data_IF_925799917380
#
_entry.id   IF_925799917380
#
_cell.length_a   1.000
_cell.length_b   1.000
_cell.length_c   1.000
_cell.angle_alpha   90.00
_cell.angle_beta   90.00
_cell.angle_gamma   90.00
#
_symmetry.space_group_name_H-M   'P 1'
#
loop_
_entity.id
_entity.type
_entity.pdbx_description
1 polymer ?
#
# COMPACT_ATOMS: atom_id res chain seq x y z
N UNK A 1 -13.35 11.90 14.36
CA UNK A 1 -12.85 12.96 15.37
C UNK A 1 -14.54 13.25 15.85
N UNK A 2 -15.59 13.50 15.96
CA UNK A 2 -17.09 13.98 15.90
C UNK A 2 -16.92 13.51 17.31
N UNK A 3 -17.17 11.91 17.26
CA UNK A 3 -17.29 10.77 18.39
C UNK A 3 -17.12 10.99 19.67
N UNK A 4 -15.65 11.28 19.46
CA UNK A 4 -14.90 11.16 21.09
C UNK A 4 -15.61 12.69 21.57
N UNK A 5 -15.56 14.04 20.47
CA UNK A 5 -16.14 15.29 21.07
C UNK A 5 -17.56 15.44 21.84
N UNK A 6 -18.38 14.29 21.09
CA UNK A 6 -19.56 14.36 21.48
C UNK A 6 -19.78 13.56 23.06
N UNK A 7 -18.94 12.39 22.91
CA UNK A 7 -19.27 11.75 24.17
C UNK A 7 -18.74 11.99 25.26
N UNK A 8 -17.65 12.97 24.97
CA UNK A 8 -16.75 13.72 26.56
C UNK A 8 -17.97 14.89 26.97
N UNK A 9 -18.85 15.40 25.64
CA UNK A 9 -19.66 16.80 26.30
C UNK A 9 -21.15 15.83 26.88
N UNK A 10 -21.25 15.06 26.42
CA UNK A 10 -22.34 14.05 27.20
C UNK A 10 -22.12 13.44 28.39
N UNK A 11 -20.83 13.21 28.30
CA UNK A 11 -20.37 12.80 30.06
C UNK A 11 -20.51 13.60 30.74
N UNK A 12 -19.86 15.28 30.31
CA UNK A 12 -19.75 16.43 31.27
C UNK A 12 -21.44 16.51 31.90
N UNK A 13 -22.51 16.76 30.67
CA UNK A 13 -23.61 17.11 30.95
C UNK A 13 -24.22 15.94 32.02
N UNK A 14 -24.30 14.74 31.73
CA UNK A 14 -24.80 13.90 32.88
C UNK A 14 -24.15 13.96 34.20
N UNK A 15 -22.74 13.98 34.39
CA UNK A 15 -22.05 14.65 35.24
C UNK A 15 -23.05 15.78 36.01
N UNK A 16 -22.85 16.79 35.49
CA UNK A 16 -23.30 17.74 35.61
C UNK A 16 -25.11 18.30 36.36
N UNK A 17 -25.86 17.12 35.66
CA UNK A 17 -27.36 16.57 36.14
C UNK A 17 -27.14 16.16 37.88
N UNK A 18 -26.40 15.04 37.19
CA UNK A 18 -26.05 14.16 38.48
C UNK A 18 -25.82 15.03 39.84
N UNK A 19 -25.01 15.92 39.98
CA UNK A 19 -24.66 16.37 40.47
C UNK A 19 -25.36 17.51 41.48
N UNK A 20 -26.18 18.34 40.07
CA UNK A 20 -27.81 19.16 41.05
C UNK A 20 -28.39 18.67 41.12
N UNK A 21 -28.70 17.59 40.93
CA UNK A 21 -29.86 16.65 41.70
C UNK A 21 -29.06 16.52 43.15
N UNK A 22 -28.16 15.87 43.62
CA UNK A 22 -27.82 15.85 44.31
C UNK A 22 -27.17 16.71 45.40
N UNK A 23 -27.53 18.02 44.85
CA UNK A 23 -26.93 19.32 45.35
C UNK A 23 -28.02 20.12 45.90
N UNK A 24 -29.00 19.71 44.98
CA UNK A 24 -30.81 20.06 45.16
C UNK A 24 -31.33 19.44 46.44
N UNK A 25 -30.89 17.68 46.59
CA UNK A 25 -31.33 17.19 47.88
C UNK A 25 -30.72 17.51 49.28
N UNK A 26 -29.58 17.43 48.96
CA UNK A 26 -28.10 18.16 50.20
C UNK A 26 -28.89 19.53 51.05
N UNK A 27 -29.13 20.49 50.05
CA UNK A 27 -29.79 21.71 49.90
C UNK A 27 -30.84 21.67 50.66
N UNK A 28 -31.91 21.28 49.94
CA UNK A 28 -33.52 20.88 50.97
C UNK A 28 -33.22 20.50 52.15
N UNK A 29 -32.38 18.98 52.55
CA UNK A 29 -32.49 19.17 53.51
C UNK A 29 -31.58 19.65 54.34
N UNK A 30 -30.38 20.35 54.38
CA UNK A 30 -30.31 21.63 55.24
C UNK A 30 -31.14 22.37 55.65
N UNK A 31 -32.16 23.04 54.57
CA UNK A 31 -32.71 24.25 55.18
C UNK A 31 -33.65 23.30 56.38
N UNK A 32 -33.96 22.55 55.62
CA UNK A 32 -35.38 22.02 57.14
C UNK A 32 -34.51 21.64 57.97
N UNK A 33 -33.67 20.92 58.04
CA UNK A 33 -32.68 21.15 59.35
C UNK A 33 -32.15 22.09 60.25
N UNK A 34 -31.63 23.50 59.13
CA UNK A 34 -31.44 24.79 59.89
C UNK A 34 -33.09 25.79 60.70
N UNK A 35 -33.99 25.68 59.88
CA UNK A 35 -35.27 25.77 60.10
C UNK A 35 -36.06 25.03 62.01
N UNK A 36 -35.17 23.87 61.90
CA UNK A 36 -36.11 22.71 62.39
C UNK A 36 -34.77 23.40 63.91
N UNK A 37 -33.61 23.66 63.58
CA UNK A 37 -33.05 23.61 64.68
C UNK A 37 -32.79 25.36 65.54
N UNK A 38 -33.62 26.00 64.47
CA UNK A 38 -33.93 27.38 64.96
C UNK A 38 -35.39 27.62 65.50
N UNK A 39 -36.18 26.94 65.26
CA UNK A 39 -37.56 26.29 66.09
C UNK A 39 -37.09 25.62 67.31
N UNK A 40 -36.48 24.47 67.43
CA UNK A 40 -36.18 24.23 68.52
C UNK A 40 -35.30 25.39 69.90
N UNK A 41 -34.32 26.12 68.85
CA UNK A 41 -33.87 26.87 69.97
C UNK A 41 -34.91 28.00 70.37
N UNK A 42 -35.47 28.44 69.47
CA UNK A 42 -36.85 29.76 69.93
C UNK A 42 -37.75 28.99 70.76
N UNK A 43 -37.99 27.69 71.12
CA UNK A 43 -38.63 27.31 71.80
C UNK A 43 -38.16 27.25 73.13
N UNK A 44 -36.82 26.43 73.31
CA UNK A 44 -36.00 26.50 74.19
C UNK A 44 -36.10 27.75 75.37
N UNK A 45 -35.50 29.05 74.21
CA UNK A 45 -35.81 30.91 74.63
C UNK A 45 -37.37 31.17 75.39
N UNK A 46 -38.19 30.81 74.26
CA UNK A 46 -39.44 31.22 75.00
C UNK A 46 -39.96 30.74 76.23
N UNK A 47 -40.20 29.24 76.23
CA UNK A 47 -39.92 28.57 77.50
C UNK A 47 -39.74 28.89 78.56
N UNK A 48 -38.51 28.90 78.76
CA UNK A 48 -37.37 29.60 79.67
C UNK A 48 -37.71 30.99 80.20
N UNK A 49 -36.95 31.69 79.02
CA UNK A 49 -37.57 33.29 79.43
C UNK A 49 -38.57 34.09 79.43
N UNK A 50 -39.59 33.62 78.63
CA UNK A 50 -40.94 33.99 78.22
C UNK A 50 -41.16 34.83 77.07
N UNK A 51 -41.80 35.26 76.35
CA UNK A 51 -42.48 36.46 75.60
C UNK A 51 -41.86 37.47 74.70
N UNK A 52 -41.53 38.01 76.17
CA UNK A 52 -41.22 39.47 76.39
C UNK A 52 -39.44 39.57 75.43
N UNK A 53 -39.31 38.48 75.48
CA UNK A 53 -37.89 38.41 74.74
C UNK A 53 -37.73 38.62 72.48
N UNK A 54 -39.33 38.45 72.61
CA UNK A 54 -39.50 38.67 71.05
C UNK A 54 -39.32 39.79 70.85
N UNK A 55 -38.73 40.28 70.78
CA UNK A 55 -38.90 42.05 69.94
C UNK A 55 -38.65 41.68 68.44
N UNK A 56 -39.33 42.91 67.80
CA UNK A 56 -39.21 42.55 66.40
C UNK A 56 -37.76 42.68 65.72
N UNK A 57 -37.35 43.46 66.53
CA UNK A 57 -35.01 43.34 66.27
C UNK A 57 -34.81 42.02 66.34
N UNK A 58 -35.61 41.47 67.46
CA UNK A 58 -34.64 40.20 67.65
C UNK A 58 -34.90 39.35 66.51
N UNK A 59 -36.17 38.91 66.42
CA UNK A 59 -36.25 38.40 64.85
C UNK A 59 -35.67 38.65 63.12
N UNK A 60 -35.64 40.03 63.52
CA UNK A 60 -35.43 40.40 62.14
C UNK A 60 -33.51 40.10 62.02
N UNK A 61 -32.44 39.47 63.02
CA UNK A 61 -31.37 38.83 63.05
C UNK A 61 -30.85 37.94 62.46
N UNK A 62 -32.52 36.54 62.60
CA UNK A 62 -32.07 35.55 62.20
C UNK A 62 -32.94 35.33 60.77
N UNK A 63 -32.95 36.07 60.23
CA UNK A 63 -33.26 36.40 58.70
C UNK A 63 -34.78 35.57 58.46
N UNK A 64 -35.27 35.29 59.55
CA UNK A 64 -36.51 33.88 59.62
C UNK A 64 -37.96 34.75 59.98
N UNK A 65 -39.04 34.66 59.28
CA UNK A 65 -40.16 34.91 60.02
C UNK A 65 -40.69 33.95 61.03
N UNK A 66 -40.99 35.11 62.36
CA UNK A 66 -41.24 33.93 63.43
C UNK A 66 -42.69 34.40 64.22
N UNK A 67 -43.90 33.12 63.67
CA UNK A 67 -44.86 33.55 64.39
C UNK A 67 -45.48 32.70 65.51
N UNK A 68 -46.23 33.25 66.34
CA UNK A 68 -46.72 32.49 67.32
C UNK A 68 -48.56 32.10 67.59
N UNK A 69 -48.48 31.29 67.32
CA UNK A 69 -50.17 31.53 67.49
C UNK A 69 -51.05 30.79 68.96
N UNK A 70 -52.46 31.48 69.42
CA UNK A 70 -52.74 30.32 70.48
C UNK A 70 -53.68 29.26 70.03
N UNK A 71 -53.93 28.44 70.89
CA UNK A 71 -54.51 27.04 70.85
C UNK A 71 -55.67 27.58 69.80
N UNK A 72 -56.42 28.13 69.52
CA UNK A 72 -57.17 28.42 68.42
C UNK A 72 -56.68 28.72 66.80
N UNK A 73 -55.73 28.80 67.21
CA UNK A 73 -54.93 29.13 65.70
C UNK A 73 -55.07 30.75 65.17
N UNK A 74 -55.74 31.73 66.39
CA UNK A 74 -55.36 33.01 66.17
C UNK A 74 -53.45 33.68 66.31
N UNK A 75 -53.53 34.63 65.63
CA UNK A 75 -51.83 34.76 65.62
C UNK A 75 -51.99 36.20 66.83
N UNK A 76 -51.04 35.44 67.85
CA UNK A 76 -50.25 36.36 69.26
C UNK A 76 -49.11 37.54 68.68
N UNK A 77 -48.58 36.71 67.68
CA UNK A 77 -47.15 37.39 67.46
C UNK A 77 -46.84 36.95 65.84
N UNK A 78 -46.47 37.83 65.23
CA UNK A 78 -45.46 37.57 64.18
C UNK A 78 -44.44 38.81 63.92
N UNK A 79 -43.46 38.48 63.14
CA UNK A 79 -42.19 38.86 63.02
C UNK A 79 -42.46 40.23 61.99
N UNK A 80 -42.76 40.10 61.16
CA UNK A 80 -43.23 40.38 59.82
C UNK A 80 -44.17 40.91 59.35
N UNK A 81 -45.70 40.73 59.89
CA UNK A 81 -46.74 41.67 60.07
C UNK A 81 -47.00 41.94 61.17
N UNK A 82 -48.21 42.95 60.83
CA UNK A 82 -49.14 42.92 62.53
C UNK A 82 -50.14 41.66 62.42
N UNK A 83 -50.17 41.21 63.75
CA UNK A 83 -50.34 40.20 64.31
C UNK A 83 -52.14 40.64 64.50
N UNK A 84 -52.85 41.28 64.91
CA UNK A 84 -53.97 41.92 64.63
C UNK A 84 -54.87 41.80 62.70
N UNK A 85 -53.95 41.87 62.03
CA UNK A 85 -54.42 41.83 60.28
C UNK A 85 -53.97 40.81 60.12
N UNK A 86 -54.03 39.66 60.43
CA UNK A 86 -53.70 37.89 60.60
C UNK A 86 -54.79 37.78 60.58
N UNK A 87 -54.99 36.72 59.18
CA UNK A 87 -56.28 35.43 59.42
C UNK A 87 -56.12 34.09 60.35
N UNK A 88 -56.77 33.63 61.05
CA UNK A 88 -56.79 32.32 61.72
C UNK A 88 -55.81 31.62 60.75
N UNK A 89 -54.72 30.96 61.42
CA UNK A 89 -53.92 30.16 60.47
C UNK A 89 -54.42 28.63 60.99
N UNK A 90 -55.02 28.19 61.41
CA UNK A 90 -55.30 26.64 62.74
C UNK A 90 -55.60 25.48 61.57
N UNK A 91 -55.93 26.01 60.21
CA UNK A 91 -56.24 25.23 59.38
C UNK A 91 -54.80 24.64 58.43
N UNK A 92 -53.41 25.38 58.88
CA UNK A 92 -52.14 25.14 58.45
C UNK A 92 -51.95 24.04 58.81
N UNK A 93 -51.17 23.59 57.52
CA UNK A 93 -50.62 21.51 57.62
C UNK A 93 -49.45 21.10 58.81
N UNK A 94 -48.98 22.54 58.73
CA UNK A 94 -47.50 22.46 59.90
C UNK A 94 -48.36 23.23 61.28
N UNK A 95 -49.29 23.88 61.12
CA UNK A 95 -49.80 24.17 62.60
C UNK A 95 -50.42 22.79 63.27
N UNK A 96 -51.57 22.43 62.42
CA UNK A 96 -52.57 21.11 62.49
C UNK A 96 -51.28 20.09 63.37
N UNK A 97 -50.26 19.81 62.50
CA UNK A 97 -49.20 18.38 62.95
C UNK A 97 -48.78 18.76 64.22
N UNK A 98 -47.93 20.15 64.82
CA UNK A 98 -47.65 20.20 65.77
C UNK A 98 -48.78 20.11 67.21
N UNK A 99 -50.09 20.85 66.85
CA UNK A 99 -50.93 20.49 68.06
C UNK A 99 -50.92 19.08 68.02
N UNK A 100 -51.21 17.89 67.42
CA UNK A 100 -51.30 16.50 67.53
C UNK A 100 -50.28 16.07 67.78
N UNK A 101 -48.55 16.32 66.99
CA UNK A 101 -47.39 15.39 67.58
C UNK A 101 -46.20 16.38 68.31
N UNK A 102 -46.88 17.48 68.41
CA UNK A 102 -46.02 18.56 68.98
C UNK A 102 -44.83 19.35 67.72
N UNK A 103 -44.95 18.57 66.73
CA UNK A 103 -44.12 19.32 65.58
C UNK A 103 -44.78 18.92 64.26
N UNK A 104 -44.72 19.78 63.67
CA UNK A 104 -44.91 19.69 62.66
C UNK A 104 -43.87 20.49 61.44
N UNK A 105 -43.95 20.10 59.25
CA UNK A 105 -42.97 20.48 59.41
C UNK A 105 -43.60 21.27 57.53
N UNK A 106 -43.92 21.58 57.01
CA UNK A 106 -44.67 22.49 55.61
C UNK A 106 -43.09 22.99 54.33
N UNK A 107 -43.49 22.46 53.43
CA UNK A 107 -42.34 23.23 52.24
C UNK A 107 -43.66 24.21 51.50
N UNK A 108 -43.26 25.02 51.38
CA UNK A 108 -44.39 25.83 50.23
C UNK A 108 -43.57 26.42 49.19
N UNK A 109 -43.93 26.41 48.13
CA UNK A 109 -43.42 26.93 46.54
C UNK A 109 -44.45 28.04 46.62
N UNK A 110 -43.86 28.97 46.14
CA UNK A 110 -44.83 30.46 45.45
C UNK A 110 -44.22 30.43 43.83
N UNK A 111 -45.25 30.15 43.08
CA UNK A 111 -45.47 30.25 41.08
C UNK A 111 -45.06 31.33 41.11
N UNK A 112 -45.77 32.49 41.89
CA UNK A 112 -45.63 33.70 41.62
C UNK A 112 -44.56 34.58 41.74
N UNK A 113 -43.74 34.56 43.07
CA UNK A 113 -42.38 34.90 43.32
C UNK A 113 -41.12 34.29 43.36
N UNK A 114 -41.29 32.90 42.66
CA UNK A 114 -40.17 31.61 42.21
C UNK A 114 -39.21 31.99 43.60
N UNK A 115 -40.21 31.97 45.07
CA UNK A 115 -39.85 31.55 46.30
C UNK A 115 -40.00 30.39 47.33
N UNK A 116 -39.16 29.75 47.40
CA UNK A 116 -39.73 28.57 48.47
C UNK A 116 -39.78 28.85 49.99
N UNK A 117 -40.53 28.38 50.83
CA UNK A 117 -40.64 28.87 52.17
C UNK A 117 -40.56 27.53 53.20
N UNK A 118 -39.69 27.22 54.10
CA UNK A 118 -39.68 26.26 54.97
C UNK A 118 -40.22 26.67 56.12
N UNK A 119 -41.43 25.84 56.79
CA UNK A 119 -42.24 25.95 57.61
C UNK A 119 -41.92 24.95 58.72
N UNK A 120 -41.42 25.42 60.21
CA UNK A 120 -41.35 24.16 60.89
C UNK A 120 -42.00 24.49 62.11
N UNK A 121 -43.29 24.06 62.48
CA UNK A 121 -43.97 24.31 63.84
C UNK A 121 -43.99 23.81 64.83
N UNK A 122 -43.53 24.39 65.98
CA UNK A 122 -43.44 24.07 67.77
C UNK A 122 -44.65 23.78 68.44
N UNK A 123 -44.85 23.12 69.33
CA UNK A 123 -45.87 22.68 70.10
C UNK A 123 -44.86 24.01 71.65
N UNK A 124 -45.15 25.28 72.39
CA UNK A 124 -44.58 25.24 73.53
C UNK A 124 -45.47 25.37 74.54
N UNK A 125 -44.64 24.67 76.09
CA UNK A 125 -45.06 24.44 77.13
C UNK A 125 -46.36 25.23 77.69
N UNK A 126 -46.97 26.33 77.00
CA UNK A 126 -47.89 27.30 77.68
C UNK A 126 -49.03 26.77 76.56
N UNK A 127 -49.17 26.17 75.98
CA UNK A 127 -49.86 25.20 75.01
C UNK A 127 -49.71 26.51 73.42
N UNK A 128 -49.22 27.49 73.54
CA UNK A 128 -48.95 28.38 71.90
C UNK A 128 -47.91 27.36 71.14
N UNK A 129 -48.37 27.76 69.80
CA UNK A 129 -47.78 27.17 68.74
C UNK A 129 -46.91 28.18 68.06
N UNK A 130 -45.03 27.80 67.93
CA UNK A 130 -44.28 28.33 67.49
C UNK A 130 -43.74 27.95 66.19
N UNK A 131 -43.90 28.98 65.32
CA UNK A 131 -43.57 28.71 63.86
C UNK A 131 -42.56 29.56 63.31
N UNK A 132 -41.69 29.05 62.79
CA UNK A 132 -40.56 29.84 62.17
C UNK A 132 -40.63 29.53 60.84
N UNK A 133 -40.61 29.89 59.85
CA UNK A 133 -40.30 30.48 58.02
C UNK A 133 -38.98 30.67 57.60
N UNK A 134 -38.44 29.77 56.87
CA UNK A 134 -37.45 30.83 56.11
C UNK A 134 -37.87 30.29 54.72
N UNK A 135 -37.78 31.31 53.95
CA UNK A 135 -37.77 31.90 52.57
C UNK A 135 -36.26 32.22 52.12
N UNK A 136 -36.56 31.23 50.63
CA UNK A 136 -35.10 31.39 50.19
C UNK A 136 -35.44 31.30 48.97
N UNK A 137 -34.53 32.09 48.17
CA UNK A 137 -35.44 31.35 46.11
C UNK A 137 -35.37 30.73 45.90
N UNK A 138 -36.67 29.94 44.81
CA UNK A 138 -36.51 28.85 44.42
C UNK A 138 -35.32 28.09 43.72
N UNK A 139 -35.31 26.89 43.97
CA UNK A 139 -34.09 26.10 43.50
C UNK A 139 -34.14 26.37 42.07
N UNK A 140 -35.32 26.73 41.15
CA UNK A 140 -34.78 26.38 40.10
C UNK A 140 -34.55 27.67 39.56
N UNK A 141 -34.60 29.14 40.60
CA UNK A 141 -33.75 30.16 40.29
C UNK A 141 -32.32 30.08 40.66
N UNK A 142 -32.08 29.23 41.63
CA UNK A 142 -30.93 29.13 41.82
C UNK A 142 -29.97 27.88 40.90
N UNK A 143 -30.82 27.14 40.43
CA UNK A 143 -30.00 26.38 39.45
C UNK A 143 -29.82 26.83 37.96
N UNK A 144 -30.88 27.66 37.63
CA UNK A 144 -30.75 28.88 36.12
C UNK A 144 -29.50 29.54 36.60
N UNK A 145 -29.20 30.18 37.54
CA UNK A 145 -27.67 31.38 37.49
C UNK A 145 -26.82 30.48 37.51
N UNK A 146 -26.70 28.96 38.04
CA UNK A 146 -25.86 27.92 38.32
C UNK A 146 -25.42 27.44 36.80
N UNK A 147 -26.72 27.56 35.77
CA UNK A 147 -26.38 27.01 34.35
C UNK A 147 -25.58 28.08 33.53
N UNK A 148 -25.92 29.36 34.07
CA UNK A 148 -24.80 30.41 33.26
C UNK A 148 -23.49 30.17 33.39
N UNK A 149 -23.31 29.94 34.68
CA UNK A 149 -21.81 29.93 34.80
C UNK A 149 -21.16 28.41 34.41
N UNK A 150 -22.05 27.71 34.61
CA UNK A 150 -21.80 26.19 34.38
C UNK A 150 -21.54 26.28 32.02
N UNK A 151 -22.30 26.55 32.03
CA UNK A 151 -22.42 27.05 30.72
C UNK A 151 -20.92 27.83 30.09
N UNK A 152 -20.63 28.49 30.49
CA UNK A 152 -19.45 29.67 30.30
C UNK A 152 -18.25 28.48 30.63
N UNK A 153 -17.63 27.38 31.21
CA UNK A 153 -17.16 26.26 32.15
C UNK A 153 -16.69 25.39 30.54
N UNK A 154 -18.22 24.89 30.58
CA UNK A 154 -18.14 23.66 29.33
C UNK A 154 -17.61 24.40 28.14
N UNK A 155 -18.42 25.74 27.70
CA UNK A 155 -17.35 26.21 26.49
C UNK A 155 -16.24 26.71 26.86
N UNK A 156 -15.23 26.87 27.68
CA UNK A 156 -13.80 26.72 28.10
C UNK A 156 -13.27 25.62 28.23
N UNK A 157 -13.66 24.70 28.39
CA UNK A 157 -13.26 23.46 28.59
C UNK A 157 -13.34 22.73 27.04
N UNK A 158 -13.95 22.87 26.28
CA UNK A 158 -14.14 22.44 24.85
C UNK A 158 -13.63 22.95 23.77
N UNK A 159 -13.19 24.49 24.45
CA UNK A 159 -12.33 25.55 23.47
C UNK A 159 -10.82 24.47 23.94
N UNK A 160 -10.46 24.51 24.82
CA UNK A 160 -9.20 24.21 25.28
C UNK A 160 -8.97 22.36 25.07
N UNK A 161 -10.16 21.36 24.87
CA UNK A 161 -9.78 20.60 24.27
C UNK A 161 -9.89 20.17 22.93
N UNK A 162 -10.67 21.13 21.78
CA UNK A 162 -10.54 21.83 20.35
C UNK A 162 -8.71 21.61 20.48
N UNK A 163 -8.23 23.20 21.18
CA UNK A 163 -6.84 23.20 20.52
C UNK A 163 -5.97 22.16 20.79
N UNK A 164 -5.81 22.24 22.17
CA UNK A 164 -4.83 20.67 22.47
C UNK A 164 -4.62 19.36 21.14
N UNK A 165 -6.22 19.32 20.77
CA UNK A 165 -6.42 18.18 19.59
C UNK A 165 -5.47 18.51 18.47
N UNK A 166 -6.33 19.78 17.98
CA UNK A 166 -5.66 20.44 16.94
C UNK A 166 -3.70 20.57 16.83
N UNK A 167 -3.66 20.77 18.28
CA UNK A 167 -2.20 20.97 18.48
C UNK A 167 -1.57 19.22 18.08
N UNK A 168 -2.02 18.28 19.02
CA UNK A 168 -1.84 17.25 18.92
C UNK A 168 -1.61 16.38 17.35
N UNK A 169 -2.84 16.88 16.49
CA UNK A 169 -2.97 16.41 15.02
C UNK A 169 -1.78 17.15 14.15
N UNK A 170 -1.80 18.05 14.43
CA UNK A 170 -0.67 18.84 13.62
C UNK A 170 0.85 18.05 13.90
N UNK A 171 0.97 18.36 15.05
CA UNK A 171 2.38 17.60 15.58
C UNK A 171 2.47 16.00 15.32
N UNK A 172 1.18 15.33 15.42
CA UNK A 172 1.60 14.09 14.78
C UNK A 172 1.47 13.49 13.35
N UNK A 173 0.50 14.10 12.86
CA UNK A 173 0.51 14.29 11.41
C UNK A 173 1.03 15.03 10.31
N UNK A 174 1.90 15.81 10.26
CA UNK A 174 2.38 16.62 9.63
C UNK A 174 3.69 15.77 9.04
N UNK A 175 4.11 15.76 10.23
CA UNK A 175 5.48 15.03 9.76
C UNK A 175 5.01 13.46 8.93
N UNK A 176 4.61 12.95 9.29
CA UNK A 176 4.09 12.17 8.86
C UNK A 176 3.88 11.95 7.23
N UNK A 177 3.12 13.71 6.98
CA UNK A 177 2.51 14.04 5.57
C UNK A 177 3.54 14.94 4.83
N UNK A 178 4.81 14.83 5.16
CA UNK A 178 6.02 14.94 5.01
C UNK A 178 6.95 13.97 4.70
N UNK A 179 6.80 12.79 4.92
CA UNK A 179 8.33 11.95 4.41
C UNK A 179 8.16 11.94 2.93
N UNK A 180 9.32 11.91 2.62
CA UNK A 180 9.42 11.71 1.45
C UNK A 180 9.81 10.39 1.09
N UNK A 181 8.78 9.93 0.43
CA UNK A 181 8.78 8.02 -0.35
C UNK A 181 9.51 7.55 -1.19
N UNK A 182 9.94 8.85 -1.71
CA UNK A 182 11.15 8.36 -2.24
C UNK A 182 12.62 7.97 -2.22
N UNK A 183 13.47 8.66 -0.86
CA UNK A 183 14.28 8.68 0.18
C UNK A 183 13.49 8.54 1.70
N UNK A 184 13.27 7.37 1.85
CA UNK A 184 12.26 6.99 3.09
C UNK A 184 13.47 7.03 4.17
N UNK A 185 14.34 6.71 3.95
CA UNK A 185 15.31 6.70 5.23
C UNK A 185 15.96 7.82 5.52
N UNK A 186 16.05 9.29 4.85
CA UNK A 186 16.97 10.07 4.99
C UNK A 186 16.29 11.11 6.33
N UNK A 187 15.31 10.57 6.41
CA UNK A 187 14.90 11.47 7.80
C UNK A 187 13.60 11.09 8.86
N UNK A 188 13.94 10.05 9.21
CA UNK A 188 13.11 9.04 10.37
C UNK A 188 12.67 9.86 11.43
N UNK A 189 11.70 11.30 11.56
CA UNK A 189 11.35 11.54 12.62
C UNK A 189 10.48 10.70 13.48
N UNK A 190 10.46 9.49 13.59
CA UNK A 190 9.48 8.12 14.33
C UNK A 190 10.32 7.18 14.12
N UNK A 191 11.03 6.31 14.87
CA UNK A 191 11.76 5.09 14.98
C UNK A 191 10.51 3.73 14.92
N UNK A 192 9.13 4.56 15.13
CA UNK A 192 8.34 3.32 14.89
C UNK A 192 7.47 2.78 13.52
N UNK A 193 8.15 4.21 12.74
CA UNK A 193 7.92 3.96 11.27
C UNK A 193 9.40 3.17 10.17
N UNK A 194 10.45 3.27 11.19
CA UNK A 194 11.79 2.43 10.47
C UNK A 194 11.13 1.33 9.85
N UNK A 195 10.10 0.56 10.13
CA UNK A 195 9.93 -1.46 10.05
C UNK A 195 9.20 -0.87 8.61
N UNK A 196 8.37 -0.16 8.35
CA UNK A 196 7.09 0.53 7.38
C UNK A 196 8.40 0.95 6.11
N UNK A 197 9.43 2.04 6.82
CA UNK A 197 9.98 3.17 5.53
C UNK A 197 10.76 2.14 5.17
N UNK A 198 11.98 1.03 5.76
CA UNK A 198 12.56 0.02 5.25
C UNK A 198 11.77 -0.84 4.25
N UNK A 199 10.64 -1.22 4.43
CA UNK A 199 10.26 -2.10 3.47
C UNK A 199 9.62 -1.43 2.15
N UNK A 200 9.05 0.00 2.30
CA UNK A 200 8.86 1.13 1.32
C UNK A 200 10.56 1.50 0.71
N UNK A 201 11.68 1.31 1.27
CA UNK A 201 12.87 1.85 0.49
C UNK A 201 13.26 0.08 -0.49
N UNK A 202 13.11 -0.54 -0.02
CA UNK A 202 12.94 -2.18 -0.33
C UNK A 202 12.37 -2.19 -1.85
N UNK A 203 11.39 -2.10 -1.67
CA UNK A 203 10.28 -1.92 -2.74
C UNK A 203 10.42 -0.74 -4.14
N UNK A 204 11.03 0.33 -3.67
CA UNK A 204 11.58 1.03 -4.81
C UNK A 204 12.58 0.82 -5.16
N UNK A 205 13.53 -0.26 -4.58
CA UNK A 205 14.79 -0.47 -5.07
C UNK A 205 14.56 -1.54 -6.42
N UNK A 206 13.45 -2.40 -5.54
CA UNK A 206 13.33 -3.47 -6.50
C UNK A 206 12.27 -2.79 -7.73
N UNK A 207 11.41 -2.06 -7.69
CA UNK A 207 10.70 -1.49 -8.89
C UNK A 207 11.84 -0.32 -10.25
N UNK A 208 12.67 0.13 -9.37
CA UNK A 208 13.37 0.62 -10.28
C UNK A 208 14.39 -0.47 -10.99
N UNK A 209 14.74 -1.58 -10.19
CA UNK A 209 15.98 -2.42 -11.12
C UNK A 209 14.78 -3.11 -12.09
N UNK A 210 13.49 -3.59 -11.82
CA UNK A 210 12.08 -3.82 -12.54
C UNK A 210 12.43 -3.05 -14.00
N UNK A 211 11.99 -1.66 -13.73
CA UNK A 211 12.01 -0.47 -14.74
C UNK A 211 13.42 -0.51 -15.58
N UNK A 212 14.64 -0.59 -15.04
CA UNK A 212 15.56 -1.22 -16.05
C UNK A 212 15.68 -1.97 -16.81
N UNK A 213 15.33 -3.42 -16.06
CA UNK A 213 15.51 -4.27 -16.68
C UNK A 213 14.15 -4.00 -18.22
N UNK A 214 13.02 -3.63 -17.63
CA UNK A 214 12.08 -3.74 -18.87
C UNK A 214 12.79 -2.14 -19.77
N UNK A 215 13.62 -1.88 -19.30
CA UNK A 215 13.27 -0.58 -20.45
C UNK A 215 14.54 -1.44 -21.63
N UNK A 216 15.81 -1.90 -20.54
CA UNK A 216 16.79 -2.95 -21.62
C UNK A 216 15.80 -3.81 -22.59
N UNK A 217 15.19 -4.34 -21.95
CA UNK A 217 13.98 -5.35 -22.81
C UNK A 217 13.31 -4.31 -24.02
N UNK A 218 13.13 -3.07 -23.64
CA UNK A 218 12.61 -2.47 -24.70
C UNK A 218 13.36 -2.12 -25.89
N UNK A 219 14.64 -1.41 -24.97
CA UNK A 219 15.65 -1.20 -26.49
C UNK A 219 16.01 -2.44 -27.39
N UNK A 220 16.27 -3.47 -26.57
CA UNK A 220 16.51 -4.60 -27.58
C UNK A 220 15.80 -5.12 -28.34
N UNK A 221 14.47 -5.05 -27.75
CA UNK A 221 13.51 -5.47 -29.11
C UNK A 221 13.06 -4.28 -30.25
N UNK A 222 13.34 -2.78 -29.92
CA UNK A 222 13.14 -1.45 -30.53
C UNK A 222 14.24 -2.17 -31.51
N UNK A 223 15.31 -2.63 -31.51
CA UNK A 223 16.75 -2.66 -32.47
C UNK A 223 16.29 -3.90 -33.07
N UNK A 224 16.07 -4.80 -32.31
CA UNK A 224 15.76 -5.98 -32.90
C UNK A 224 14.84 -5.70 -34.31
N UNK A 225 13.82 -4.90 -33.82
CA UNK A 225 12.59 -4.65 -35.25
C UNK A 225 13.23 -3.73 -36.18
N UNK A 226 13.68 -3.04 -35.81
CA UNK A 226 14.67 -1.87 -36.71
C UNK A 226 15.76 -2.95 -37.67
N UNK A 227 15.93 -3.45 -37.19
CA UNK A 227 16.86 -4.40 -37.91
C UNK A 227 16.40 -5.21 -38.70
N UNK A 228 15.67 -5.96 -38.67
CA UNK A 228 14.53 -7.05 -39.35
C UNK A 228 14.16 -5.99 -40.20
N UNK A 229 13.34 -4.64 -40.08
CA UNK A 229 12.62 -3.90 -41.26
C UNK A 229 14.09 -3.50 -42.39
N UNK A 230 15.20 -3.50 -41.97
CA UNK A 230 16.20 -3.30 -42.71
C UNK A 230 16.93 -4.27 -43.60
N UNK A 231 16.78 -5.17 -43.07
CA UNK A 231 17.57 -6.58 -43.94
C UNK A 231 16.74 -7.45 -44.83
N UNK A 232 15.12 -6.87 -44.32
CA UNK A 232 13.87 -7.48 -45.01
C UNK A 232 13.75 -6.70 -46.68
N UNK A 233 13.91 -5.63 -46.56
CA UNK A 233 13.87 -4.28 -47.25
C UNK A 233 14.85 -3.94 -48.21
N UNK A 234 16.26 -4.45 -47.99
CA UNK A 234 17.17 -4.82 -48.75
C UNK A 234 16.90 -5.53 -49.72
N UNK A 235 16.84 -7.02 -49.64
CA UNK A 235 16.56 -7.72 -50.43
C UNK A 235 15.24 -7.81 -51.46
N UNK A 236 14.25 -7.47 -50.76
CA UNK A 236 13.18 -7.10 -51.57
C UNK A 236 13.57 -5.51 -53.17
N UNK A 237 14.25 -4.71 -52.35
CA UNK A 237 14.40 -3.76 -53.44
C UNK A 237 15.17 -3.97 -54.16
N UNK A 238 16.42 -5.10 -53.86
CA UNK A 238 17.04 -5.65 -55.41
C UNK A 238 16.14 -6.54 -55.98
N UNK A 239 15.46 -7.03 -55.71
CA UNK A 239 14.50 -7.79 -56.26
C UNK A 239 13.93 -7.53 -57.07
N UNK A 240 13.00 -5.94 -56.93
CA UNK A 240 11.95 -5.33 -57.86
C UNK A 240 12.63 -4.81 -58.50
N UNK A 241 14.02 -3.76 -58.05
CA UNK A 241 14.41 -3.67 -59.37
C UNK A 241 15.10 -4.54 -60.78
N UNK A 242 15.71 -5.73 -60.16
CA UNK A 242 15.83 -6.48 -61.06
C UNK A 242 14.96 -7.00 -62.32
N UNK A 243 13.74 -7.19 -61.35
CA UNK A 243 12.33 -7.71 -62.26
C UNK A 243 11.81 -6.33 -62.71
N UNK A 244 12.21 -5.05 -62.32
CA UNK A 244 11.64 -3.80 -63.26
C UNK A 244 12.71 -3.21 -64.53
N UNK A 245 13.88 -3.61 -64.03
CA UNK A 245 14.86 -3.56 -65.08
C UNK A 245 14.22 -4.81 -66.32
N UNK A 246 14.11 -5.82 -66.38
CA UNK A 246 13.47 -6.50 -66.95
C UNK A 246 12.26 -6.52 -68.06
N UNK A 247 11.09 -5.92 -66.82
CA UNK A 247 10.20 -5.81 -67.24
C UNK A 247 9.97 -4.66 -68.53
N UNK A 248 11.07 -3.74 -68.63
CA UNK A 248 11.09 -2.75 -69.07
C UNK A 248 11.70 -2.93 -70.64
N UNK A 249 12.38 -3.84 -70.73
CA UNK A 249 13.43 -4.03 -71.74
C UNK A 249 14.75 -3.78 -71.64
N UNK A 250 15.01 -3.70 -70.56
CA UNK A 250 16.47 -2.72 -70.80
C UNK A 250 17.59 -3.93 -70.63
N UNK A 251 17.40 -5.24 -70.44
CA UNK A 251 18.19 -6.22 -69.91
C UNK A 251 18.18 -6.75 -71.70
N UNK A 252 19.21 -7.02 -72.02
CA UNK A 252 19.59 -8.07 -73.03
C UNK A 252 19.18 -9.58 -73.36
N UNK A 253 19.37 -10.19 -73.96
CA UNK A 253 18.37 -11.37 -74.19
C UNK A 253 19.29 -12.10 -73.62
N UNK A 254 20.42 -12.17 -73.94
CA UNK A 254 21.96 -13.09 -73.37
C UNK A 254 21.93 -13.12 -71.59
N UNK A 255 21.77 -11.26 -71.22
CA UNK A 255 21.49 -10.91 -69.81
C UNK A 255 20.33 -11.51 -68.90
N UNK A 256 18.97 -11.81 -69.49
CA UNK A 256 17.93 -12.34 -69.08
C UNK A 256 18.06 -13.46 -67.58
N UNK A 257 19.13 -14.78 -68.20
CA UNK A 257 19.47 -15.74 -66.97
C UNK A 257 20.35 -15.17 -66.06
N UNK A 258 21.04 -14.48 -65.66
CA UNK A 258 21.39 -13.75 -64.69
C UNK A 258 20.91 -12.76 -64.30
N UNK A 259 20.11 -11.88 -64.57
CA UNK A 259 18.93 -11.06 -63.94
C UNK A 259 17.93 -12.26 -63.12
N UNK A 260 17.58 -13.17 -63.50
CA UNK A 260 16.61 -14.32 -62.87
C UNK A 260 17.26 -14.99 -62.08
N UNK A 261 18.82 -15.69 -62.23
CA UNK A 261 19.24 -15.78 -60.61
C UNK A 261 19.70 -14.97 -59.96
N UNK A 262 19.97 -13.66 -59.82
CA UNK A 262 20.15 -12.68 -58.63
C UNK A 262 18.73 -12.49 -58.22
N UNK A 263 17.78 -12.17 -58.75
CA UNK A 263 16.48 -12.50 -58.10
C UNK A 263 16.08 -13.74 -57.24
N UNK A 264 16.28 -15.09 -57.74
CA UNK A 264 16.18 -16.40 -57.31
C UNK A 264 17.23 -16.30 -55.89
N UNK A 265 18.54 -15.64 -56.12
CA UNK A 265 19.47 -16.16 -55.12
C UNK A 265 18.66 -14.64 -53.70
N UNK A 266 18.39 -13.74 -54.22
CA UNK A 266 18.00 -12.99 -52.83
C UNK A 266 16.64 -13.15 -52.48
N UNK A 267 15.76 -13.61 -53.78
CA UNK A 267 14.01 -14.43 -53.17
C UNK A 267 14.68 -15.62 -51.87
N UNK A 268 15.42 -16.71 -52.28
CA UNK A 268 15.88 -17.50 -51.10
C UNK A 268 17.02 -17.05 -49.98
N UNK A 269 17.73 -16.05 -49.83
CA UNK A 269 18.13 -15.50 -48.95
C UNK A 269 17.24 -15.04 -48.18
N UNK A 270 15.99 -13.80 -48.49
CA UNK A 270 14.95 -13.19 -47.75
C UNK A 270 13.94 -14.42 -47.20
N UNK A 271 13.63 -15.54 -47.89
CA UNK A 271 13.39 -17.29 -46.79
C UNK A 271 13.81 -17.68 -46.25
N UNK A 272 15.32 -17.41 -46.05
CA UNK A 272 16.09 -17.85 -44.84
C UNK A 272 15.88 -16.82 -43.95
N UNK A 273 16.22 -15.50 -44.01
CA UNK A 273 16.17 -14.65 -43.24
C UNK A 273 15.00 -14.39 -42.58
N UNK A 274 13.92 -15.12 -42.97
CA UNK A 274 12.07 -15.32 -42.86
C UNK A 274 12.26 -16.50 -41.62
N UNK A 275 12.62 -17.65 -42.13
CA UNK A 275 12.94 -18.64 -41.52
C UNK A 275 13.66 -18.42 -39.83
N UNK A 276 14.80 -17.54 -39.80
CA UNK A 276 15.68 -16.86 -38.54
C UNK A 276 14.97 -16.54 -37.81
N UNK A 277 14.06 -15.23 -38.39
CA UNK A 277 13.46 -14.47 -37.76
C UNK A 277 12.15 -15.59 -36.64
N UNK A 278 11.45 -16.35 -37.50
CA UNK A 278 10.37 -17.15 -36.72
C UNK A 278 11.34 -18.02 -35.97
N UNK A 279 11.84 -18.51 -35.94
CA UNK A 279 12.97 -19.61 -35.11
C UNK A 279 13.50 -18.82 -33.37
N UNK A 280 13.95 -16.91 -34.07
CA UNK A 280 14.10 -16.47 -32.84
C UNK A 280 12.94 -16.13 -31.59
N UNK A 281 11.58 -15.58 -33.02
CA UNK A 281 10.67 -15.19 -32.08
C UNK A 281 9.94 -16.44 -31.01
N UNK A 282 10.07 -17.89 -31.65
CA UNK A 282 9.80 -18.88 -31.23
C UNK A 282 10.69 -19.04 -29.62
N UNK A 283 11.47 -18.98 -29.94
CA UNK A 283 12.66 -19.27 -28.82
C UNK A 283 12.55 -17.86 -27.38
N UNK A 284 11.71 -16.44 -28.27
CA UNK A 284 11.96 -15.44 -26.94
C UNK A 284 10.35 -15.72 -26.58
N UNK A 285 9.25 -16.42 -26.97
CA UNK A 285 7.96 -16.22 -26.41
C UNK A 285 7.76 -17.79 -25.53
N UNK A 286 8.20 -18.57 -25.65
CA UNK A 286 8.05 -19.82 -25.18
C UNK A 286 8.85 -20.94 -24.56
N UNK A 287 9.63 -20.49 -23.85
CA UNK A 287 10.31 -21.75 -23.18
C UNK A 287 10.11 -22.68 -22.40
N UNK A 288 8.38 -22.25 -21.83
CA UNK A 288 7.90 -23.62 -21.20
C UNK A 288 6.81 -24.01 -21.55
N UNK A 289 6.68 -24.12 -22.95
CA UNK A 289 5.65 -25.28 -24.10
C UNK A 289 6.54 -25.86 -24.96
N UNK A 290 7.54 -25.99 -25.34
CA UNK A 290 8.27 -26.85 -26.19
C UNK A 290 8.75 -28.26 -26.04
N UNK A 291 8.00 -29.13 -26.29
CA UNK A 291 8.16 -30.13 -25.97
C UNK A 291 9.99 -30.87 -25.65
N UNK A 292 9.93 -31.24 -24.48
CA UNK A 292 11.62 -31.56 -24.52
C UNK A 292 11.48 -33.50 -24.52
N UNK A 293 12.72 -33.97 -25.04
CA UNK A 293 12.76 -35.41 -25.64
C UNK A 293 14.32 -35.59 -25.57
N UNK A 294 14.15 -37.33 -25.14
CA UNK A 294 15.72 -37.88 -25.17
C UNK A 294 16.30 -37.82 -26.67
N UNK A 295 16.95 -37.04 -27.12
CA UNK A 295 17.86 -36.36 -28.49
C UNK A 295 18.65 -36.97 -28.26
N UNK A 296 19.18 -38.35 -29.50
CA UNK A 296 20.59 -38.85 -29.78
C UNK A 296 20.80 -37.88 -30.77
N UNK A 297 22.01 -37.04 -30.05
CA UNK A 297 22.51 -36.51 -30.89
C UNK A 297 23.99 -36.36 -31.78
N UNK A 298 24.46 -37.70 -32.04
CA UNK A 298 24.93 -38.63 -33.03
C UNK A 298 24.14 -38.32 -33.92
N UNK A 299 23.31 -39.16 -34.12
CA UNK A 299 22.21 -39.40 -35.25
C UNK A 299 22.16 -37.68 -35.59
N UNK A 300 22.15 -36.72 -35.17
CA UNK A 300 21.75 -35.24 -35.16
C UNK A 300 23.17 -34.74 -36.07
N UNK A 301 24.04 -35.19 -35.39
CA UNK A 301 25.69 -34.82 -36.10
C UNK A 301 25.60 -35.43 -37.39
N UNK A 302 25.47 -36.46 -37.48
CA UNK A 302 25.74 -37.34 -39.01
C UNK A 302 24.67 -36.60 -39.90
N UNK A 303 23.61 -37.06 -39.74
CA UNK A 303 22.61 -36.27 -40.64
C UNK A 303 22.69 -34.65 -41.22
N UNK A 304 23.30 -33.89 -40.44
CA UNK A 304 23.68 -32.16 -40.53
C UNK A 304 24.99 -32.31 -41.66
N UNK A 305 26.09 -33.02 -41.04
CA UNK A 305 26.88 -33.43 -41.86
C UNK A 305 26.99 -34.30 -43.30
N UNK A 306 26.41 -35.01 -43.25
CA UNK A 306 25.37 -35.63 -45.08
C UNK A 306 24.89 -34.91 -45.69
N UNK A 307 23.83 -33.65 -44.91
CA UNK A 307 22.99 -32.74 -45.48
C UNK A 307 24.16 -31.76 -46.35
N UNK A 308 24.86 -31.32 -45.26
CA UNK A 308 25.91 -29.81 -45.73
C UNK A 308 27.43 -30.58 -46.60
N UNK A 309 27.19 -31.68 -46.58
CA UNK A 309 28.70 -32.32 -47.88
C UNK A 309 28.30 -32.23 -48.65
N UNK A 310 27.28 -30.95 -49.84
CA UNK A 310 27.01 -31.04 -51.08
C UNK A 310 27.95 -29.66 -50.97
N UNK A 311 27.35 -29.19 -49.97
CA UNK A 311 27.93 -27.65 -50.05
C UNK A 311 29.18 -27.49 -49.75
N UNK A 312 30.00 -28.15 -48.76
CA UNK A 312 31.16 -28.21 -48.03
C UNK A 312 31.82 -28.32 -49.65
N UNK A 313 31.26 -29.64 -50.53
CA UNK A 313 32.05 -29.93 -51.84
C UNK A 313 32.34 -28.97 -52.90
N UNK A 314 31.17 -27.49 -52.58
CA UNK A 314 30.89 -26.59 -53.78
C UNK A 314 31.97 -25.40 -52.98
N UNK A 315 32.53 -25.55 -51.90
CA UNK A 315 33.41 -24.77 -51.63
C UNK A 315 34.98 -25.31 -51.27
N UNK A 316 34.80 -26.45 -51.66
CA UNK A 316 36.29 -27.07 -51.73
C UNK A 316 36.52 -27.35 -50.00
N UNK A 317 35.53 -27.59 -49.05
CA UNK A 317 35.76 -27.69 -47.75
C UNK A 317 35.71 -29.20 -47.62
N UNK A 318 36.16 -30.10 -46.55
CA UNK A 318 36.17 -31.35 -46.40
C UNK A 318 35.81 -31.36 -45.02
N UNK A 319 34.05 -31.99 -44.90
CA UNK A 319 33.62 -32.24 -43.44
C UNK A 319 34.08 -33.86 -43.08
N UNK A 320 34.48 -33.76 -41.58
CA UNK A 320 34.70 -34.66 -41.00
C UNK A 320 34.05 -34.99 -39.97
N UNK A 321 33.52 -36.30 -39.59
CA UNK A 321 32.86 -36.70 -38.10
C UNK A 321 33.27 -37.57 -37.17
N UNK A 322 33.50 -37.26 -36.20
CA UNK A 322 33.90 -38.12 -34.94
C UNK A 322 33.24 -38.31 -33.85
N UNK A 323 33.24 -38.86 -33.23
CA UNK A 323 32.20 -39.60 -31.73
C UNK A 323 31.64 -40.82 -31.69
N UNK A 324 30.80 -40.78 -30.19
CA UNK A 324 29.73 -41.77 -30.19
C UNK A 324 28.75 -41.13 -29.90
N UNK A 325 27.09 -42.51 -29.67
CA UNK A 325 25.84 -42.07 -29.41
C UNK A 325 26.30 -41.41 -28.03
N UNK A 326 25.56 -40.39 -28.15
CA UNK A 326 25.25 -39.53 -26.69
C UNK A 326 23.75 -38.99 -26.96
N UNK A 327 23.21 -39.04 -25.90
CA UNK A 327 21.57 -38.59 -25.72
C UNK A 327 21.35 -36.98 -24.44
N UNK A 328 20.52 -36.70 -25.17
CA UNK A 328 20.71 -35.19 -24.50
C UNK A 328 18.94 -34.64 -24.30
N UNK A 329 18.14 -34.21 -22.87
CA UNK A 329 17.18 -34.01 -22.60
C UNK A 329 17.48 -32.83 -23.43
N UNK A 330 16.53 -32.54 -24.45
CA UNK A 330 16.27 -31.21 -25.14
C UNK A 330 14.62 -30.96 -26.00
N UNK A 331 14.99 -30.08 -26.88
CA UNK A 331 13.78 -30.01 -28.05
C UNK A 331 14.65 -30.31 -29.22
N UNK A 332 14.79 -31.51 -29.89
CA UNK A 332 15.12 -31.78 -30.64
C UNK A 332 15.58 -30.59 -32.37
N UNK A 333 14.16 -30.45 -32.77
CA UNK A 333 14.69 -28.98 -33.58
C UNK A 333 15.59 -28.01 -33.31
N UNK A 334 15.52 -27.49 -32.38
CA UNK A 334 16.29 -26.35 -31.25
C UNK A 334 17.51 -27.15 -31.47
N UNK A 335 18.12 -28.47 -31.14
CA UNK A 335 19.61 -28.72 -31.17
C UNK A 335 19.33 -29.12 -32.65
N UNK A 336 18.86 -29.02 -33.28
CA UNK A 336 19.07 -29.41 -34.67
C UNK A 336 19.92 -28.43 -35.74
N UNK A 337 19.25 -27.18 -35.02
CA UNK A 337 18.99 -25.85 -35.80
C UNK A 337 20.65 -25.18 -35.12
N UNK A 338 20.78 -25.45 -34.04
CA UNK A 338 22.41 -25.09 -33.64
C UNK A 338 23.25 -25.65 -33.77
N UNK A 339 23.07 -27.06 -34.03
CA UNK A 339 24.40 -27.65 -34.51
C UNK A 339 24.42 -27.61 -35.81
N UNK A 340 23.29 -27.58 -37.03
CA UNK A 340 23.59 -26.90 -38.34
C UNK A 340 23.97 -25.29 -38.32
N UNK A 341 23.76 -24.57 -37.65
CA UNK A 341 24.11 -23.08 -38.05
C UNK A 341 26.04 -23.14 -37.57
N UNK A 342 26.30 -23.93 -36.69
CA UNK A 342 27.66 -24.12 -36.16
C UNK A 342 28.44 -24.41 -37.67
N UNK A 343 28.24 -25.83 -38.26
CA UNK A 343 28.89 -26.58 -39.20
C UNK A 343 28.67 -25.55 -40.22
N UNK A 344 27.65 -25.05 -40.93
CA UNK A 344 27.05 -24.36 -41.98
C UNK A 344 28.11 -22.70 -42.03
N UNK A 345 27.87 -22.36 -40.42
CA UNK A 345 29.37 -21.36 -40.12
C UNK A 345 30.90 -21.74 -40.53
N UNK A 346 30.91 -22.53 -40.00
CA UNK A 346 32.39 -23.41 -40.21
C UNK A 346 32.48 -23.60 -41.75
N UNK A 347 31.55 -24.25 -42.75
CA UNK A 347 31.69 -24.25 -43.94
C UNK A 347 32.15 -22.90 -44.97
N UNK A 348 31.03 -21.84 -44.19
CA UNK A 348 30.78 -20.80 -44.78
C UNK A 348 31.82 -19.99 -45.22
N UNK A 349 32.33 -19.86 -43.43
CA UNK A 349 33.90 -18.58 -43.42
C UNK A 349 35.21 -19.16 -43.30
N UNK A 350 34.95 -20.63 -43.93
CA UNK A 350 36.13 -21.42 -44.03
C UNK A 350 37.21 -20.92 -45.64
N UNK A 351 38.00 -21.03 -46.10
CA UNK A 351 39.26 -20.89 -46.81
C UNK A 351 39.07 -22.10 -47.61
N UNK A 352 39.59 -21.86 -49.26
CA UNK A 352 39.32 -23.11 -49.79
C UNK A 352 40.42 -24.27 -49.92
N UNK A 353 39.92 -25.43 -49.94
CA UNK A 353 40.93 -26.21 -48.99
C UNK A 353 40.98 -26.80 -47.71
N UNK A 354 39.85 -25.64 -47.18
CA UNK A 354 39.93 -26.00 -45.48
C UNK A 354 39.23 -27.20 -45.19
N UNK A 355 39.09 -27.55 -43.63
CA UNK A 355 38.58 -28.53 -43.07
C UNK A 355 37.48 -28.22 -41.88
N UNK A 356 36.47 -29.04 -41.92
CA UNK A 356 35.70 -28.30 -40.67
C UNK A 356 35.59 -30.18 -40.22
N UNK A 357 35.96 -30.01 -39.34
CA UNK A 357 35.58 -31.53 -37.98
C UNK A 357 34.73 -31.16 -37.03
N UNK A 358 33.68 -32.19 -37.06
CA UNK A 358 33.11 -31.98 -36.30
C UNK A 358 32.95 -33.32 -35.57
N UNK A 359 32.76 -33.14 -33.76
CA UNK A 359 33.71 -34.09 -32.88
C UNK A 359 31.97 -34.06 -31.72
N UNK A 360 31.59 -35.32 -31.37
CA UNK A 360 31.15 -35.39 -30.24
C UNK A 360 31.96 -36.33 -28.82
N UNK A 361 31.67 -35.58 -27.60
CA UNK A 361 32.89 -36.06 -26.97
C UNK A 361 31.58 -36.22 -25.64
N UNK A 362 32.07 -37.36 -24.63
CA UNK A 362 31.91 -37.60 -23.33
C UNK A 362 32.87 -36.92 -22.35
N UNK A 363 32.74 -35.52 -21.86
CA UNK A 363 33.58 -35.48 -20.45
C UNK A 363 33.24 -35.41 -19.28
N UNK A 364 33.34 -36.41 -18.68
CA UNK A 364 32.60 -36.80 -17.35
C UNK A 364 31.09 -36.78 -17.57
N UNK A 365 30.23 -36.04 -16.63
CA UNK A 365 28.79 -35.96 -17.12
C UNK A 365 28.39 -34.61 -17.86
N UNK A 366 28.99 -34.65 -18.63
CA UNK A 366 28.65 -33.14 -19.87
C UNK A 366 28.88 -34.15 -21.53
N UNK A 367 28.15 -34.13 -21.73
CA UNK A 367 27.93 -33.98 -23.36
C UNK A 367 28.64 -33.17 -24.47
N UNK A 368 29.83 -33.01 -24.97
CA UNK A 368 30.33 -31.68 -25.60
C UNK A 368 30.50 -32.10 -27.05
N UNK A 369 29.36 -31.14 -27.66
CA UNK A 369 29.50 -30.99 -28.86
C UNK A 369 30.30 -30.10 -29.78
N UNK A 370 31.56 -30.24 -30.70
CA UNK A 370 32.94 -29.49 -30.85
C UNK A 370 32.15 -29.41 -32.40
N UNK A 371 32.37 -27.74 -32.99
CA UNK A 371 32.59 -27.97 -34.13
C UNK A 371 34.28 -27.07 -34.11
N UNK A 372 35.22 -27.25 -35.22
CA UNK A 372 36.48 -26.81 -35.63
C UNK A 372 36.37 -26.91 -36.97
N UNK A 373 36.96 -25.45 -37.28
CA UNK A 373 37.60 -25.15 -38.40
C UNK A 373 39.09 -24.61 -38.46
N UNK A 374 39.30 -24.58 -40.25
CA UNK A 374 41.05 -24.04 -40.29
C UNK A 374 40.44 -22.56 -41.31
N UNK A 375 39.50 -22.10 -41.09
CA UNK A 375 39.00 -20.79 -41.68
C UNK A 375 39.49 -19.84 -41.25
N UNK A 376 38.65 -18.48 -41.41
CA UNK A 376 39.85 -16.70 -41.28
C UNK A 376 39.74 -17.07 -39.66
N UNK A 377 39.41 -17.18 -38.91
CA UNK A 377 39.17 -16.95 -37.70
C UNK A 377 38.46 -15.73 -36.93
N UNK A 378 38.41 -15.60 -35.42
CA UNK A 378 37.84 -14.38 -35.80
C UNK A 378 38.52 -13.56 -34.58
N UNK A 379 38.66 -12.16 -34.46
CA UNK A 379 39.50 -11.30 -33.89
C UNK A 379 38.69 -11.19 -31.96
N UNK A 380 39.50 -11.21 -31.22
CA UNK A 380 39.64 -11.12 -30.02
C UNK A 380 38.34 -10.03 -29.70
N UNK A 381 38.41 -8.71 -30.33
CA UNK A 381 37.78 -7.76 -29.86
C UNK A 381 35.90 -8.48 -30.38
N UNK A 382 35.94 -9.09 -31.59
CA UNK A 382 34.57 -9.60 -31.93
C UNK A 382 34.05 -10.26 -31.30
N UNK A 383 34.58 -11.45 -30.85
CA UNK A 383 34.31 -12.88 -30.27
C UNK A 383 32.72 -12.53 -29.44
N UNK A 384 32.65 -11.96 -28.33
CA UNK A 384 31.65 -11.64 -27.65
C UNK A 384 30.50 -11.36 -28.22
N UNK A 385 30.88 -10.55 -30.01
CA UNK A 385 29.36 -9.20 -30.00
C UNK A 385 29.13 -10.60 -31.19
N UNK A 386 29.71 -11.32 -31.80
CA UNK A 386 29.63 -12.76 -33.30
C UNK A 386 27.74 -12.89 -32.57
N UNK A 387 27.67 -13.35 -31.05
CA UNK A 387 26.43 -13.40 -30.92
C UNK A 387 25.37 -12.92 -30.82
N UNK A 388 25.34 -11.50 -30.94
CA UNK A 388 24.39 -10.73 -31.35
C UNK A 388 23.89 -10.95 -32.17
N UNK A 389 22.27 -10.68 -32.55
CA UNK A 389 21.78 -10.55 -33.52
C UNK A 389 21.49 -9.67 -34.63
N UNK A 390 21.59 -9.62 -36.06
CA UNK A 390 22.19 -9.55 -36.55
C UNK A 390 23.91 -8.81 -36.91
N UNK A 391 24.57 -9.60 -35.94
CA UNK A 391 26.24 -9.02 -36.08
C UNK A 391 26.75 -9.35 -37.09
N UNK A 392 27.72 -8.90 -37.66
CA UNK A 392 28.56 -9.22 -38.92
C UNK A 392 29.65 -8.64 -38.74
N UNK A 393 30.99 -9.25 -38.74
CA UNK A 393 31.78 -8.78 -38.73
C UNK A 393 32.72 -8.18 -40.17
N UNK A 394 31.99 -8.17 -41.13
CA UNK A 394 32.70 -7.65 -42.41
C UNK A 394 31.07 -7.67 -43.21
N UNK A 395 30.39 -6.40 -43.19
CA UNK A 395 29.15 -6.22 -43.96
C UNK A 395 29.43 -6.72 -45.07
N UNK A 396 30.72 -6.18 -46.24
CA UNK A 396 30.69 -6.28 -47.35
C UNK A 396 30.82 -7.32 -47.93
N UNK A 397 31.58 -8.54 -47.54
CA UNK A 397 31.93 -9.79 -47.82
C UNK A 397 30.88 -10.39 -47.20
N UNK A 398 30.54 -10.23 -46.70
CA UNK A 398 29.31 -11.28 -45.78
C UNK A 398 28.17 -11.39 -46.95
N UNK A 399 28.02 -10.00 -47.70
CA UNK A 399 26.87 -9.90 -48.48
C UNK A 399 26.82 -11.31 -49.94
N UNK A 400 28.25 -11.43 -49.84
CA UNK A 400 28.49 -12.39 -51.23
C UNK A 400 28.30 -13.93 -50.48
N UNK A 401 28.26 -13.90 -48.94
CA UNK A 401 27.88 -15.18 -48.46
C UNK A 401 26.94 -15.61 -48.18
N UNK A 402 25.82 -14.49 -48.06
CA UNK A 402 24.39 -14.85 -47.87
C UNK A 402 23.93 -15.27 -46.53
N UNK A 403 25.14 -15.22 -45.54
CA UNK A 403 24.79 -15.09 -44.05
C UNK A 403 23.73 -14.33 -43.00
N UNK A 404 22.85 -14.15 -42.41
CA UNK A 404 21.91 -13.37 -41.61
C UNK A 404 22.16 -12.94 -40.95
N UNK A 405 23.30 -13.20 -40.19
CA UNK A 405 23.43 -12.68 -39.39
C UNK A 405 22.57 -13.53 -37.57
N UNK A 406 21.99 -13.60 -38.06
CA UNK A 406 20.75 -15.10 -36.99
C UNK A 406 21.48 -16.04 -36.40
N UNK A 407 22.28 -16.65 -37.39
CA UNK A 407 22.49 -18.17 -36.80
C UNK A 407 23.10 -18.78 -35.49
N UNK A 408 24.10 -17.64 -35.37
CA UNK A 408 24.88 -17.76 -33.66
C UNK A 408 24.17 -17.36 -32.71
N UNK A 409 23.40 -16.76 -33.02
CA UNK A 409 22.05 -16.10 -32.09
C UNK A 409 21.32 -16.68 -31.64
N UNK A 410 20.75 -17.62 -32.45
CA UNK A 410 19.79 -19.19 -32.51
C UNK A 410 20.78 -19.79 -31.42
N UNK A 411 22.11 -20.27 -32.01
CA UNK A 411 22.80 -21.10 -31.03
C UNK A 411 22.79 -20.85 -29.89
N UNK A 412 23.51 -19.45 -29.23
CA UNK A 412 23.03 -19.05 -28.11
C UNK A 412 21.91 -19.02 -27.02
N UNK A 413 20.67 -18.74 -27.70
CA UNK A 413 19.73 -18.86 -27.41
C UNK A 413 19.18 -20.04 -27.10
N UNK A 414 19.82 -21.05 -28.45
CA UNK A 414 19.09 -22.99 -28.28
C UNK A 414 19.91 -23.25 -26.69
N UNK A 415 20.77 -22.72 -26.57
CA UNK A 415 22.29 -23.07 -25.69
C UNK A 415 21.50 -22.96 -24.27
N UNK A 416 21.01 -21.77 -24.18
CA UNK A 416 20.67 -21.27 -22.87
C UNK A 416 19.13 -21.87 -22.66
N UNK A 417 18.40 -22.16 -23.38
CA UNK A 417 16.97 -22.69 -23.70
C UNK A 417 17.72 -24.24 -22.54
N UNK A 418 18.49 -25.01 -23.52
CA UNK A 418 18.96 -26.10 -22.91
C UNK A 418 19.85 -26.22 -21.43
N UNK A 419 20.27 -24.89 -20.96
CA UNK A 419 21.34 -24.78 -20.00
C UNK A 419 22.28 -25.44 -20.47
N UNK A 420 23.01 -25.07 -21.50
CA UNK A 420 24.45 -25.78 -22.37
C UNK A 420 24.98 -24.34 -22.27
N UNK A 421 26.46 -25.03 -22.04
CA UNK A 421 27.67 -23.58 -22.10
C UNK A 421 28.47 -23.79 -23.64
N UNK A 422 28.56 -22.40 -23.68
CA UNK A 422 29.62 -22.16 -25.35
C UNK A 422 30.73 -22.16 -24.88
N UNK A 423 31.46 -22.02 -25.03
CA UNK A 423 33.13 -22.31 -25.54
C UNK A 423 33.41 -21.73 -27.05
N UNK A 424 34.02 -20.38 -27.14
CA UNK A 424 34.69 -20.49 -28.19
C UNK A 424 36.48 -20.21 -28.23
N UNK A 425 37.04 -20.49 -29.09
CA UNK A 425 38.63 -20.38 -29.30
C UNK A 425 38.63 -20.52 -30.73
N UNK A 426 39.30 -19.00 -30.92
CA UNK A 426 39.57 -18.66 -32.01
C UNK A 426 40.29 -17.76 -32.13
N UNK A 427 41.59 -17.22 -33.42
CA UNK A 427 42.56 -16.68 -33.83
C UNK A 427 42.55 -16.18 -34.94
N UNK A 428 42.67 -15.06 -35.78
CA UNK A 428 42.49 -14.44 -37.05
C UNK A 428 43.63 -15.72 -37.94
N UNK A 429 42.85 -15.84 -38.85
CA UNK A 429 43.82 -16.80 -39.96
C UNK A 429 44.11 -18.56 -39.68
N UNK A 430 43.73 -18.94 -38.22
CA UNK A 430 44.02 -20.07 -37.45
C UNK A 430 42.68 -20.73 -37.45
N UNK A 431 41.49 -20.31 -37.61
CA UNK A 431 40.44 -20.88 -37.89
C UNK A 431 39.76 -20.41 -36.63
N UNK A 432 38.64 -21.12 -36.17
CA UNK A 432 37.36 -21.62 -34.97
C UNK A 432 36.86 -22.57 -34.77
N UNK A 433 37.27 -23.15 -33.22
CA UNK A 433 36.36 -24.02 -32.23
C UNK A 433 35.31 -23.23 -31.72
N UNK A 434 34.42 -24.30 -31.88
CA UNK A 434 33.00 -24.03 -31.09
C UNK A 434 32.51 -24.98 -30.58
N UNK A 435 32.25 -25.08 -28.85
CA UNK A 435 31.79 -25.90 -28.06
C UNK A 435 31.00 -25.98 -27.50
N UNK A 436 29.94 -26.54 -27.67
CA UNK A 436 28.69 -26.83 -26.60
C UNK A 436 28.40 -27.70 -25.70
N UNK A 437 28.86 -27.77 -24.25
CA UNK A 437 28.68 -28.24 -23.37
C UNK A 437 27.22 -28.52 -22.38
N UNK A 438 26.77 -29.61 -22.67
CA UNK A 438 25.06 -29.78 -22.58
C UNK A 438 25.66 -30.97 -20.96
N UNK A 439 25.28 -30.32 -20.03
CA UNK A 439 25.38 -30.68 -18.57
C UNK A 439 23.74 -31.68 -18.51
N UNK A 440 24.28 -33.21 -18.17
CA UNK A 440 23.44 -34.24 -17.76
C UNK A 440 22.92 -34.37 -16.58
N UNK A 441 22.55 -32.91 -15.71
CA UNK A 441 22.28 -32.94 -14.34
C UNK A 441 20.92 -34.03 -14.53
N UNK A 442 21.11 -34.53 -13.31
CA UNK A 442 19.83 -36.11 -12.97
C UNK A 442 18.60 -35.23 -12.02
N UNK A 443 18.88 -34.00 -11.48
CA UNK A 443 18.05 -32.94 -10.94
C UNK A 443 17.10 -31.99 -11.26
N UNK A 444 16.10 -32.29 -11.94
CA UNK A 444 14.77 -31.35 -12.56
C UNK A 444 13.80 -32.65 -12.56
N UNK A 445 13.43 -33.59 -11.61
CA UNK A 445 12.05 -33.98 -11.46
C UNK A 445 11.38 -33.39 -10.40
N UNK A 446 10.92 -31.92 -10.00
CA UNK A 446 10.35 -31.56 -8.92
C UNK A 446 9.30 -30.67 -9.54
#
# INVERSE_FOLDING_TARGET
MNHVGFLTALSILVTFFAASVVMYQKYNSYMRQDVRNESQYLRYVLDYMGEEYLTQKAANITNSRITIFHEDGTVAFDSKMDAASMENHKNRPEVKAAQKNGEGEMVRISETLSEQTFYYAVELEDGKILRVGKTTDSVLKTLLSSFTLMGLLLIAVLGLAFAVVEHQTKKLIEPINRLDLEHPLEHVEYEELRPLLNRVDVQNKQIAKQVEELKQAEAVRREFSANVSHELKTPLMSISGYAEIMKNGMVRQEDVPEFAGRIYDEASRLTSLVKDIIEISKLDEKSGEMPFEQVDIYELMEDICQNLTLHGKKRNVTISTEGCGAEVYGVRHILYEMMYNLVDNAIQYNREGGYVKVSLTKEGEAICFCVEDNGIGIAKEEQERIFERFYRVDKSHSRKTGGTGLGLSIVKHGAALHHAEIKLDSEPGKGTRIQILFHTDKEKEA
#
